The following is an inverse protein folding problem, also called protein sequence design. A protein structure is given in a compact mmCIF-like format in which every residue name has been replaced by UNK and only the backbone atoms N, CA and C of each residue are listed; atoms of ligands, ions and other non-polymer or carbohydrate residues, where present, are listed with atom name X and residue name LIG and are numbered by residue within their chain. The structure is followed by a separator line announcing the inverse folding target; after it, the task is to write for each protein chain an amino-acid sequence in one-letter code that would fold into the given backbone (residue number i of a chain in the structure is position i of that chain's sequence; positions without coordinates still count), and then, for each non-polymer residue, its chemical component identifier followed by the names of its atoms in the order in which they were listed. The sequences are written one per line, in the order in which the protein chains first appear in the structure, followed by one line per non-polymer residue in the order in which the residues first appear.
data_IF_425623181746
#
_entry.id   IF_425623181746
#
_cell.length_a   1.000
_cell.length_b   1.000
_cell.length_c   1.000
_cell.angle_alpha   90.00
_cell.angle_beta   90.00
_cell.angle_gamma   90.00
#
_symmetry.space_group_name_H-M   'P 1'
#
loop_
_entity.id
_entity.type
_entity.pdbx_description
1 polymer ?
#
# COMPACT_ATOMS: atom_id res chain seq x y z
N UNK A 1 -25.64 -9.60 -64.95
CA UNK A 1 -25.67 -9.62 -63.86
C UNK A 1 -25.20 -11.21 -63.48
N UNK A 2 -23.56 -10.62 -62.61
CA UNK A 2 -23.16 -11.75 -62.08
C UNK A 2 -23.29 -12.43 -61.04
N UNK A 3 -22.87 -14.12 -61.32
CA UNK A 3 -23.29 -14.90 -59.68
C UNK A 3 -21.69 -14.44 -59.34
N UNK A 4 -21.25 -13.79 -58.30
CA UNK A 4 -19.55 -13.86 -57.49
C UNK A 4 -20.00 -15.00 -57.03
N UNK A 5 -18.34 -15.81 -57.08
CA UNK A 5 -18.36 -17.13 -56.28
C UNK A 5 -17.99 -16.83 -55.55
N UNK A 6 -18.74 -18.16 -54.25
CA UNK A 6 -18.40 -18.46 -53.15
C UNK A 6 -16.71 -18.87 -53.18
N UNK A 7 -16.16 -18.65 -52.40
CA UNK A 7 -14.82 -18.68 -51.77
C UNK A 7 -14.46 -19.83 -50.67
N UNK A 8 -14.13 -20.71 -50.60
CA UNK A 8 -13.81 -21.49 -49.33
C UNK A 8 -13.01 -21.03 -48.23
N UNK A 9 -13.66 -21.56 -47.09
CA UNK A 9 -13.15 -20.74 -46.06
C UNK A 9 -11.78 -21.93 -45.63
N UNK A 10 -10.70 -21.33 -45.15
CA UNK A 10 -9.83 -22.28 -45.03
C UNK A 10 -9.94 -22.29 -43.22
N UNK A 11 -10.22 -23.30 -43.21
CA UNK A 11 -9.67 -23.73 -41.54
C UNK A 11 -8.72 -23.65 -41.29
N UNK A 12 -8.13 -23.34 -40.47
CA UNK A 12 -6.28 -23.45 -39.22
C UNK A 12 -6.38 -24.78 -38.59
N UNK A 13 -5.80 -25.70 -39.15
CA UNK A 13 -5.45 -27.11 -38.07
C UNK A 13 -5.22 -26.87 -37.20
N UNK A 14 -5.67 -27.03 -35.99
CA UNK A 14 -4.48 -26.61 -34.51
C UNK A 14 -4.01 -27.99 -34.45
N UNK A 15 -2.67 -28.28 -33.87
CA UNK A 15 -1.52 -29.32 -33.35
C UNK A 15 -2.99 -29.60 -32.60
N UNK A 16 -2.40 -31.33 -32.12
CA UNK A 16 -2.74 -32.23 -30.72
C UNK A 16 -1.50 -31.04 -29.84
N UNK A 17 -2.48 -31.67 -28.43
CA UNK A 17 -1.52 -30.76 -27.23
C UNK A 17 -0.61 -31.95 -27.22
N UNK A 18 0.98 -31.91 -26.84
CA UNK A 18 1.53 -32.58 -26.47
C UNK A 18 1.48 -33.07 -24.72
N UNK A 19 1.43 -34.22 -25.05
CA UNK A 19 1.22 -34.75 -23.86
C UNK A 19 2.87 -34.97 -23.39
N UNK A 20 2.94 -33.99 -21.82
CA UNK A 20 4.43 -33.94 -21.09
C UNK A 20 3.88 -35.20 -20.07
N UNK A 21 5.30 -36.02 -20.09
CA UNK A 21 5.61 -36.85 -18.93
C UNK A 21 5.43 -35.77 -17.61
N UNK A 22 4.60 -36.11 -16.81
CA UNK A 22 4.39 -35.89 -15.44
C UNK A 22 5.68 -36.17 -14.31
N UNK A 23 6.92 -35.57 -14.90
CA UNK A 23 8.03 -35.92 -13.74
C UNK A 23 8.23 -35.15 -12.58
N UNK A 24 7.09 -34.33 -11.91
CA UNK A 24 6.75 -34.24 -10.83
C UNK A 24 6.44 -35.41 -9.79
N UNK A 25 6.18 -36.18 -9.84
CA UNK A 25 5.22 -36.98 -8.34
C UNK A 25 6.80 -37.75 -7.71
N UNK A 26 7.97 -37.98 -8.54
CA UNK A 26 9.03 -38.45 -8.09
C UNK A 26 10.13 -37.40 -6.85
N UNK A 27 9.85 -36.57 -7.40
CA UNK A 27 10.85 -35.29 -6.37
C UNK A 27 10.35 -35.00 -5.22
N UNK A 28 8.61 -35.36 -4.82
CA UNK A 28 7.98 -35.04 -3.44
C UNK A 28 8.33 -36.14 -2.42
N UNK A 29 8.50 -37.49 -3.35
CA UNK A 29 8.73 -38.82 -2.56
C UNK A 29 10.06 -38.66 -1.83
N UNK A 30 10.89 -38.15 -2.33
CA UNK A 30 12.38 -37.85 -1.89
C UNK A 30 12.70 -36.84 -0.49
N UNK A 31 11.75 -35.78 -0.64
CA UNK A 31 11.84 -35.33 0.43
C UNK A 31 11.16 -35.34 1.83
N UNK A 32 10.43 -36.36 1.99
CA UNK A 32 10.07 -36.60 2.86
C UNK A 32 10.30 -37.76 4.04
N UNK A 33 12.18 -38.04 3.48
CA UNK A 33 12.53 -39.14 3.67
C UNK A 33 13.84 -38.63 4.63
N UNK A 34 14.35 -37.07 4.35
CA UNK A 34 15.35 -36.52 5.34
C UNK A 34 15.01 -36.03 6.88
N UNK A 35 14.15 -36.49 7.46
CA UNK A 35 13.75 -35.55 8.50
C UNK A 35 13.05 -36.61 9.93
N UNK A 36 14.18 -37.53 9.97
CA UNK A 36 14.41 -38.23 11.31
C UNK A 36 15.40 -38.71 11.21
N UNK A 37 16.20 -38.12 12.35
CA UNK A 37 17.49 -37.83 13.48
C UNK A 37 17.16 -36.35 13.67
N UNK A 38 16.94 -36.35 14.73
CA UNK A 38 18.24 -36.67 15.92
C UNK A 38 16.87 -36.61 17.42
N UNK A 39 16.89 -37.41 17.92
CA UNK A 39 16.36 -37.58 19.45
C UNK A 39 17.49 -38.04 20.56
N UNK A 40 17.85 -37.37 21.27
CA UNK A 40 18.43 -38.21 22.49
C UNK A 40 19.28 -37.16 23.54
N UNK A 41 19.37 -37.45 24.38
CA UNK A 41 20.09 -36.41 25.37
C UNK A 41 19.44 -35.22 25.95
N UNK A 42 18.69 -35.32 26.96
CA UNK A 42 18.56 -36.11 28.05
C UNK A 42 18.60 -34.73 29.26
N UNK A 43 17.72 -35.24 30.54
CA UNK A 43 17.15 -34.15 31.42
C UNK A 43 17.98 -34.28 32.57
N UNK A 44 18.17 -33.05 32.93
CA UNK A 44 19.24 -32.41 34.21
C UNK A 44 18.29 -31.67 34.78
N UNK A 45 17.39 -32.27 35.76
CA UNK A 45 16.76 -31.18 37.36
C UNK A 45 17.97 -30.59 37.74
N UNK A 46 17.39 -28.90 37.84
CA UNK A 46 17.98 -28.40 39.25
C UNK A 46 17.65 -27.23 39.74
N UNK A 47 16.52 -26.40 40.06
CA UNK A 47 16.32 -25.01 40.67
C UNK A 47 16.88 -24.03 41.36
N UNK A 48 16.43 -23.00 41.17
CA UNK A 48 16.69 -21.45 41.00
C UNK A 48 17.50 -20.51 42.62
N UNK A 49 18.30 -19.84 42.27
CA UNK A 49 18.54 -18.74 43.28
C UNK A 49 18.91 -17.44 43.11
N UNK A 50 18.18 -16.49 43.27
CA UNK A 50 17.84 -14.96 43.91
C UNK A 50 19.71 -14.58 43.49
N UNK A 51 19.26 -12.94 43.27
CA UNK A 51 19.56 -11.73 43.57
C UNK A 51 20.77 -10.88 43.20
N UNK A 52 20.80 -9.50 42.73
CA UNK A 52 21.49 -8.63 42.91
C UNK A 52 22.83 -8.14 41.57
N UNK A 53 22.63 -6.89 40.93
CA UNK A 53 23.26 -5.94 41.08
C UNK A 53 24.48 -5.61 40.76
N UNK A 54 24.51 -4.92 39.56
CA UNK A 54 25.32 -4.45 38.37
C UNK A 54 26.63 -3.99 38.27
N UNK A 55 27.60 -3.78 37.02
CA UNK A 55 28.98 -3.01 36.69
C UNK A 55 30.07 -3.69 36.92
N UNK A 56 31.15 -3.64 36.23
CA UNK A 56 31.16 -3.18 34.59
C UNK A 56 32.16 -3.98 33.93
N UNK A 57 31.94 -3.77 32.38
CA UNK A 57 32.73 -4.22 31.66
C UNK A 57 34.51 -4.28 31.49
N UNK A 58 34.91 -4.86 30.89
CA UNK A 58 36.09 -5.28 30.45
C UNK A 58 36.02 -5.65 28.62
N UNK A 59 36.67 -4.36 28.24
CA UNK A 59 37.38 -4.10 26.64
C UNK A 59 37.37 -5.32 25.98
N UNK A 60 36.82 -5.34 24.35
CA UNK A 60 37.19 -6.51 23.41
C UNK A 60 38.68 -6.47 23.26
N UNK A 61 39.03 -7.93 23.22
CA UNK A 61 40.62 -8.05 22.70
C UNK A 61 40.34 -8.06 21.00
N UNK A 62 41.17 -7.52 20.75
CA UNK A 62 41.66 -6.90 19.03
C UNK A 62 41.97 -8.30 18.19
N UNK A 63 41.30 -9.22 17.66
CA UNK A 63 41.18 -9.60 16.84
C UNK A 63 41.72 -9.77 15.33
N UNK A 64 43.01 -10.61 14.78
CA UNK A 64 43.07 -10.35 13.45
C UNK A 64 42.41 -10.26 12.79
N UNK A 65 43.16 -9.40 11.83
CA UNK A 65 42.06 -9.82 9.76
C UNK A 65 43.33 -10.47 9.18
N UNK A 66 42.68 -11.54 8.64
CA UNK A 66 43.73 -12.30 7.40
C UNK A 66 43.06 -11.77 6.18
N UNK A 67 43.72 -10.62 5.63
CA UNK A 67 44.42 -10.61 4.62
C UNK A 67 43.69 -11.21 3.23
N UNK A 68 43.33 -9.71 2.25
CA UNK A 68 43.17 -9.83 1.19
C UNK A 68 43.57 -10.12 -0.17
N UNK A 69 42.49 -11.09 -0.15
CA UNK A 69 42.64 -11.72 -1.95
C UNK A 69 42.00 -10.91 -2.82
N UNK A 70 42.99 -10.05 -3.36
CA UNK A 70 42.44 -9.02 -4.44
C UNK A 70 42.05 -10.38 -5.35
N UNK A 71 40.97 -10.51 -6.04
CA UNK A 71 40.12 -10.84 -7.45
C UNK A 71 40.39 -10.04 -8.34
N UNK A 72 41.47 -10.21 -9.16
CA UNK A 72 42.07 -9.51 -10.36
C UNK A 72 40.67 -9.72 -11.08
N UNK A 73 40.02 -8.96 -11.62
CA UNK A 73 39.44 -8.29 -12.84
C UNK A 73 40.22 -7.52 -13.65
N UNK A 74 39.90 -8.43 -14.72
CA UNK A 74 40.53 -7.97 -15.99
C UNK A 74 39.77 -6.47 -16.66
N UNK A 75 41.10 -5.54 -16.96
CA UNK A 75 40.50 -4.21 -17.38
C UNK A 75 40.04 -4.23 -18.87
N UNK A 76 38.45 -4.07 -18.77
CA UNK A 76 37.79 -3.76 -20.26
C UNK A 76 37.80 -2.15 -20.02
N UNK A 77 38.51 -1.14 -20.81
CA UNK A 77 38.40 0.07 -20.70
C UNK A 77 36.92 0.47 -22.21
N UNK A 78 35.82 0.94 -21.38
CA UNK A 78 34.71 1.66 -21.85
C UNK A 78 35.20 3.07 -21.93
N UNK A 79 35.22 3.29 -23.50
CA UNK A 79 35.78 4.93 -23.64
C UNK A 79 34.42 5.74 -23.04
N UNK A 80 34.29 6.40 -22.08
CA UNK A 80 32.90 7.54 -21.69
C UNK A 80 32.76 8.40 -23.37
N UNK A 81 31.90 8.53 -23.80
CA UNK A 81 31.51 9.63 -24.70
C UNK A 81 31.65 11.24 -24.11
N UNK A 82 31.93 12.34 -25.09
CA UNK A 82 32.05 13.60 -24.16
C UNK A 82 30.55 14.35 -23.87
N UNK A 83 30.96 14.98 -22.90
CA UNK A 83 29.35 15.28 -22.92
C UNK A 83 28.95 16.67 -23.46
N UNK A 84 28.24 16.27 -24.13
CA UNK A 84 27.26 17.23 -25.36
C UNK A 84 26.84 18.66 -24.28
N UNK A 85 27.15 20.19 -25.35
CA UNK A 85 26.93 21.22 -25.04
C UNK A 85 25.05 21.57 -24.06
N UNK A 86 25.08 22.07 -23.51
CA UNK A 86 23.76 22.42 -22.57
C UNK A 86 23.37 23.83 -23.77
N UNK A 87 21.63 23.17 -23.98
CA UNK A 87 20.99 24.61 -24.93
C UNK A 87 21.06 26.18 -24.48
N UNK A 88 21.20 27.00 -25.30
CA UNK A 88 20.75 28.01 -24.42
C UNK A 88 19.72 28.75 -24.10
N UNK A 89 19.02 29.60 -23.06
CA UNK A 89 17.78 29.82 -22.70
C UNK A 89 17.56 30.71 -23.57
N UNK A 90 15.50 30.59 -23.38
CA UNK A 90 15.04 31.26 -24.59
C UNK A 90 14.89 32.82 -24.07
N UNK A 91 15.03 33.65 -25.60
CA UNK A 91 14.97 35.20 -25.02
C UNK A 91 13.68 35.60 -23.63
N UNK A 92 13.60 36.55 -22.99
CA UNK A 92 12.61 36.79 -23.03
C UNK A 92 11.59 37.75 -24.06
N UNK A 93 10.19 37.26 -23.81
CA UNK A 93 9.14 37.69 -24.36
C UNK A 93 8.84 39.26 -24.00
N UNK A 94 8.24 40.47 -24.96
CA UNK A 94 7.87 41.51 -24.67
C UNK A 94 6.79 41.59 -24.31
N UNK A 95 6.76 42.48 -22.61
CA UNK A 95 5.60 43.27 -22.64
C UNK A 95 4.94 44.15 -22.94
N UNK A 96 3.38 44.03 -22.92
CA UNK A 96 2.57 44.63 -23.54
C UNK A 96 1.92 45.92 -22.87
N UNK A 97 2.45 46.60 -23.08
CA UNK A 97 2.55 48.32 -22.66
C UNK A 97 1.10 48.81 -22.17
N UNK A 98 1.27 49.42 -20.47
CA UNK A 98 0.19 50.07 -20.11
C UNK A 98 -0.29 51.09 -20.79
N UNK A 99 -1.46 50.36 -20.82
CA UNK A 99 -3.03 51.69 -21.56
C UNK A 99 -4.34 51.93 -20.29
N UNK A 100 -3.71 52.65 -19.72
CA UNK A 100 -5.03 53.63 -18.77
C UNK A 100 -6.02 54.33 -19.59
N UNK A 101 -7.47 53.88 -19.21
CA UNK A 101 -8.49 55.03 -19.30
C UNK A 101 -9.09 54.40 -18.71
N UNK A 102 -10.02 55.97 -17.86
CA UNK A 102 -10.80 55.80 -16.50
C UNK A 102 -11.98 55.24 -17.16
N UNK A 103 -12.87 55.29 -15.95
CA UNK A 103 -13.92 55.07 -15.34
C UNK A 103 -15.23 54.99 -16.25
N UNK A 104 -16.20 54.46 -16.21
CA UNK A 104 -17.68 54.53 -16.22
C UNK A 104 -18.56 53.88 -15.28
N UNK A 105 -19.56 54.24 -14.76
CA UNK A 105 -20.07 53.59 -13.76
C UNK A 105 -21.19 52.35 -14.09
N UNK A 106 -21.25 51.53 -12.75
CA UNK A 106 -22.66 51.06 -12.53
C UNK A 106 -23.49 50.12 -13.49
N UNK A 107 -23.25 48.90 -12.98
CA UNK A 107 -23.76 47.23 -13.49
C UNK A 107 -24.22 46.73 -12.54
N UNK A 108 -25.00 46.21 -11.85
CA UNK A 108 -25.32 44.93 -11.48
C UNK A 108 -24.64 43.94 -11.11
N UNK A 109 -24.40 43.67 -9.44
CA UNK A 109 -23.78 42.58 -9.07
C UNK A 109 -24.59 41.14 -10.03
N UNK A 110 -24.30 40.79 -11.06
CA UNK A 110 -24.64 39.54 -11.48
C UNK A 110 -23.10 38.70 -10.90
N UNK A 111 -24.44 37.96 -9.69
CA UNK A 111 -23.39 36.63 -8.74
C UNK A 111 -23.11 35.76 -9.93
N UNK A 112 -22.64 35.58 -10.87
CA UNK A 112 -22.32 34.99 -11.83
C UNK A 112 -21.90 33.69 -10.86
N UNK A 113 -22.87 32.87 -11.12
CA UNK A 113 -22.84 31.36 -10.58
C UNK A 113 -22.03 30.61 -10.88
N UNK A 114 -20.97 30.57 -9.57
CA UNK A 114 -19.90 29.83 -9.34
C UNK A 114 -19.78 28.46 -10.02
N UNK A 115 -19.45 28.10 -11.21
CA UNK A 115 -19.38 26.80 -11.86
C UNK A 115 -19.32 25.73 -10.70
N UNK A 116 -20.11 24.96 -10.93
CA UNK A 116 -20.72 24.05 -9.56
C UNK A 116 -19.69 23.44 -8.94
N UNK A 117 -19.91 23.09 -7.45
CA UNK A 117 -18.41 22.78 -6.62
C UNK A 117 -18.61 20.96 -7.60
N UNK A 118 -17.29 20.86 -8.42
CA UNK A 118 -16.90 20.28 -8.83
C UNK A 118 -16.84 18.60 -7.51
N UNK A 119 -17.47 18.33 -6.54
CA UNK A 119 -16.97 17.65 -6.10
C UNK A 119 -16.39 17.36 -5.90
N UNK A 120 -15.13 17.28 -5.15
CA UNK A 120 -13.93 16.87 -5.81
C UNK A 120 -14.05 15.27 -5.56
N UNK A 121 -14.18 14.32 -6.50
CA UNK A 121 -14.29 12.90 -6.46
C UNK A 121 -13.59 12.55 -5.54
N UNK A 122 -13.77 10.93 -4.94
CA UNK A 122 -13.76 10.12 -4.08
C UNK A 122 -12.43 10.42 -3.48
N UNK A 123 -12.20 10.62 -2.52
CA UNK A 123 -10.30 10.82 -1.99
C UNK A 123 -9.52 9.97 -1.81
N UNK A 124 -8.42 9.45 -2.64
CA UNK A 124 -7.89 8.39 -2.13
C UNK A 124 -7.60 7.84 -0.82
N UNK A 125 -7.51 6.35 -0.52
CA UNK A 125 -7.32 5.65 0.55
C UNK A 125 -6.33 6.74 1.49
N UNK A 126 -6.60 6.88 2.99
CA UNK A 126 -5.67 8.23 3.43
C UNK A 126 -6.35 8.22 4.82
N UNK A 127 -5.11 8.06 5.66
CA UNK A 127 -5.16 8.67 6.89
C UNK A 127 -5.67 9.94 7.70
N UNK A 128 -6.75 9.97 8.54
CA UNK A 128 -6.85 10.82 8.84
C UNK A 128 -7.25 10.79 10.04
N UNK A 129 -7.22 11.67 10.86
CA UNK A 129 -6.71 12.20 12.67
C UNK A 129 -8.27 13.19 13.14
N UNK A 130 -8.85 12.85 14.34
CA UNK A 130 -9.55 13.83 14.93
C UNK A 130 -9.81 13.68 16.30
N UNK A 131 -9.44 14.80 16.87
CA UNK A 131 -9.36 14.66 18.59
C UNK A 131 -10.75 14.57 18.71
N UNK A 132 -11.24 14.00 19.81
CA UNK A 132 -12.61 13.17 20.27
C UNK A 132 -12.47 12.99 21.35
N UNK A 133 -13.85 13.23 22.64
CA UNK A 133 -13.44 12.48 24.16
C UNK A 133 -13.65 11.33 24.07
N UNK A 134 -12.77 10.76 25.00
CA UNK A 134 -12.80 9.29 25.65
C UNK A 134 -14.25 8.40 25.61
N UNK A 135 -15.09 9.05 26.70
CA UNK A 135 -16.15 8.70 26.61
C UNK A 135 -17.03 8.20 25.48
N UNK A 136 -16.92 9.20 24.51
CA UNK A 136 -17.39 8.82 23.24
C UNK A 136 -17.00 7.48 22.27
N UNK A 137 -16.07 6.85 23.02
CA UNK A 137 -15.38 5.72 22.14
C UNK A 137 -15.79 4.45 22.31
N UNK A 138 -17.40 4.36 23.56
CA UNK A 138 -17.73 3.22 23.71
C UNK A 138 -16.86 2.01 24.27
N UNK A 139 -15.95 2.30 25.31
CA UNK A 139 -14.98 1.47 25.49
C UNK A 139 -15.54 1.23 27.51
N UNK A 140 -16.55 1.91 27.26
CA UNK A 140 -17.25 2.01 29.03
C UNK A 140 -16.27 2.58 30.21
N UNK A 141 -15.32 3.68 29.59
CA UNK A 141 -14.48 4.23 30.41
C UNK A 141 -15.47 5.56 30.94
N UNK A 142 -15.39 6.41 31.98
CA UNK A 142 -15.69 7.79 31.72
C UNK A 142 -14.66 8.71 32.38
N UNK A 143 -14.15 9.05 30.62
CA UNK A 143 -13.34 10.54 30.87
C UNK A 143 -13.83 11.79 30.17
N UNK A 144 -13.26 12.46 30.45
CA UNK A 144 -13.66 14.01 29.59
C UNK A 144 -12.59 14.00 29.05
N UNK A 145 -11.08 13.66 29.24
CA UNK A 145 -9.62 13.70 28.59
C UNK A 145 -9.91 13.79 26.69
N UNK A 146 -9.47 14.20 26.28
CA UNK A 146 -9.63 14.38 24.51
C UNK A 146 -8.01 13.83 24.09
N UNK A 147 -8.83 12.66 23.36
CA UNK A 147 -7.18 12.09 22.43
C UNK A 147 -7.48 12.00 20.80
N UNK A 148 -6.21 12.22 20.18
CA UNK A 148 -6.07 12.12 18.73
C UNK A 148 -6.20 10.49 18.22
N UNK A 149 -7.74 10.37 17.59
CA UNK A 149 -8.03 9.07 17.40
C UNK A 149 -7.35 9.17 15.43
N UNK A 150 -6.78 8.64 15.26
CA UNK A 150 -6.50 7.92 13.88
C UNK A 150 -7.81 6.84 13.28
N UNK A 151 -8.04 7.44 11.90
CA UNK A 151 -8.94 6.62 11.02
C UNK A 151 -8.50 6.79 9.39
N UNK A 152 -9.15 5.52 8.76
CA UNK A 152 -8.94 5.44 7.56
C UNK A 152 -10.06 5.83 6.72
N UNK A 153 -9.90 6.63 4.97
CA UNK A 153 -11.26 6.97 4.70
C UNK A 153 -10.49 6.84 3.46
N UNK A 154 -11.40 7.00 2.58
CA UNK A 154 -11.22 7.30 1.02
C UNK A 154 -11.71 5.66 -0.03
N UNK A 155 -11.07 6.06 -1.15
CA UNK A 155 -11.27 5.33 -2.23
C UNK A 155 -10.17 4.39 -2.89
N UNK A 156 -10.42 3.04 -2.90
CA UNK A 156 -9.04 2.07 -3.56
C UNK A 156 -9.49 1.92 -5.21
N UNK A 157 -9.95 2.83 -5.72
CA UNK A 157 -10.05 2.49 -7.67
C UNK A 157 -9.08 1.64 -7.97
N UNK A 158 -7.78 2.69 -7.61
CA UNK A 158 -6.26 2.44 -7.79
C UNK A 158 -6.26 1.08 -7.95
N UNK A 159 -6.91 0.17 -6.93
CA UNK A 159 -6.21 -0.84 -6.41
C UNK A 159 -7.26 -2.09 -6.76
N UNK A 160 -7.88 -1.89 -8.01
CA UNK A 160 -8.75 -2.91 -8.46
C UNK A 160 -7.97 -3.75 -8.93
N UNK A 161 -8.84 -5.22 -9.22
CA UNK A 161 -8.02 -6.62 -9.41
C UNK A 161 -8.88 -6.53 -10.65
N UNK A 162 -8.55 -7.43 -11.82
CA UNK A 162 -9.59 -7.87 -12.88
C UNK A 162 -10.88 -8.18 -12.51
N UNK A 163 -10.99 -8.70 -11.07
CA UNK A 163 -12.33 -9.55 -10.42
C UNK A 163 -12.98 -8.25 -10.34
N UNK A 164 -12.32 -7.43 -9.77
CA UNK A 164 -12.81 -5.68 -9.24
C UNK A 164 -13.91 -5.68 -10.50
N UNK A 165 -13.00 -4.83 -11.55
CA UNK A 165 -13.69 -4.39 -12.48
C UNK A 165 -14.49 -5.17 -13.39
N UNK A 166 -14.60 -6.67 -13.19
CA UNK A 166 -15.12 -7.12 -13.87
C UNK A 166 -16.83 -7.63 -13.03
N UNK A 167 -16.68 -7.50 -11.39
CA UNK A 167 -17.57 -7.47 -10.93
C UNK A 167 -18.62 -5.86 -10.78
N UNK A 168 -17.44 -4.80 -11.08
CA UNK A 168 -18.35 -3.39 -11.03
C UNK A 168 -18.98 -3.56 -12.28
N UNK A 169 -18.75 -3.88 -13.32
CA UNK A 169 -19.73 -3.98 -14.80
C UNK A 169 -20.73 -4.76 -14.24
N UNK A 170 -20.67 -6.17 -14.17
CA UNK A 170 -21.97 -7.03 -13.54
C UNK A 170 -22.70 -6.03 -12.65
N UNK A 171 -22.55 -5.93 -11.55
CA UNK A 171 -23.67 -4.95 -10.91
C UNK A 171 -23.74 -3.56 -11.38
N UNK A 172 -23.47 -2.96 -12.24
CA UNK A 172 -23.46 -1.51 -13.02
C UNK A 172 -24.63 -2.07 -14.34
N UNK A 173 -24.16 -3.31 -14.72
CA UNK A 173 -25.62 -3.66 -15.93
C UNK A 173 -26.08 -4.76 -15.24
N UNK A 174 -27.01 -4.33 -13.59
CA UNK A 174 -27.98 -5.32 -13.34
C UNK A 174 -27.78 -6.82 -13.62
N UNK A 175 -26.60 -7.46 -13.77
CA UNK A 175 -26.85 -9.01 -14.13
C UNK A 175 -26.41 -9.11 -12.93
N UNK A 176 -26.16 -8.89 -11.89
CA UNK A 176 -25.99 -9.74 -10.76
C UNK A 176 -27.09 -9.14 -9.50
N UNK A 177 -28.12 -9.56 -9.54
CA UNK A 177 -29.07 -9.24 -8.35
C UNK A 177 -28.18 -9.11 -6.89
N UNK A 178 -28.75 -7.71 -6.63
CA UNK A 178 -27.61 -7.64 -5.04
C UNK A 178 -28.59 -8.43 -4.09
N UNK A 179 -27.92 -9.46 -3.32
CA UNK A 179 -28.59 -10.23 -2.29
C UNK A 179 -28.94 -9.45 -1.44
N UNK A 180 -30.58 -8.91 -0.54
CA UNK A 180 -31.18 -8.43 -0.30
C UNK A 180 -30.51 -8.05 1.34
N UNK A 181 -30.38 -6.96 1.43
CA UNK A 181 -29.45 -6.12 2.74
C UNK A 181 -27.98 -6.03 2.51
N UNK A 182 -27.36 -6.78 1.48
CA UNK A 182 -26.01 -6.64 1.14
C UNK A 182 -25.37 -6.32 -0.12
N UNK A 183 -25.00 -5.29 0.05
CA UNK A 183 -24.41 -4.69 -0.80
C UNK A 183 -22.85 -5.21 -1.18
N UNK A 184 -23.11 -5.51 -2.85
CA UNK A 184 -21.51 -5.59 -3.05
C UNK A 184 -20.72 -4.89 -3.23
N UNK A 185 -19.69 -4.68 -2.81
CA UNK A 185 -18.14 -3.94 -2.89
C UNK A 185 -17.36 -4.34 -3.77
N UNK A 186 -17.35 -3.63 -5.25
CA UNK A 186 -16.42 -3.71 -6.65
C UNK A 186 -14.73 -3.18 -5.89
N UNK A 187 -14.49 -2.96 -5.46
CA UNK A 187 -13.18 -2.55 -5.03
C UNK A 187 -12.43 -2.89 -3.53
N UNK A 188 -11.31 -3.08 -3.27
CA UNK A 188 -10.88 -3.30 -1.92
C UNK A 188 -11.30 -1.96 -1.11
N UNK A 189 -11.67 -2.61 0.62
CA UNK A 189 -11.84 -1.90 1.40
C UNK A 189 -10.39 -1.18 1.96
N UNK A 190 -10.69 0.30 2.42
CA UNK A 190 -9.50 1.54 3.18
C UNK A 190 -9.67 1.09 4.62
N UNK A 191 -8.85 0.38 5.03
CA UNK A 191 -8.81 -0.30 6.47
C UNK A 191 -7.02 0.13 6.79
N UNK A 192 -7.30 0.31 8.04
CA UNK A 192 -5.82 0.04 8.91
C UNK A 192 -4.89 -1.00 8.52
N UNK A 193 -3.55 -0.26 8.81
CA UNK A 193 -2.59 -1.47 8.41
C UNK A 193 -1.72 -1.66 9.98
N UNK A 194 -1.81 -0.59 10.72
CA UNK A 194 -0.88 -0.36 11.86
C UNK A 194 -1.58 0.44 12.34
N UNK A 195 -1.51 0.59 13.89
CA UNK A 195 -2.47 0.75 15.11
C UNK A 195 -1.63 1.85 16.37
N UNK A 196 -1.74 2.40 17.05
CA UNK A 196 -0.99 3.25 18.12
C UNK A 196 -2.00 2.56 19.11
N UNK A 197 -1.16 2.80 20.69
CA UNK A 197 -2.08 2.94 22.13
C UNK A 197 -2.58 4.13 22.48
N UNK A 198 -3.66 4.53 22.71
CA UNK A 198 -4.12 5.64 23.75
C UNK A 198 -3.93 5.39 25.31
N UNK A 199 -3.39 6.33 25.83
CA UNK A 199 -3.31 6.59 27.01
C UNK A 199 -4.16 7.59 27.42
N UNK A 200 -4.90 8.03 28.61
CA UNK A 200 -5.92 8.79 29.14
C UNK A 200 -6.27 8.69 30.75
N UNK A 201 -6.97 9.33 31.52
CA UNK A 201 -7.37 8.95 32.81
C UNK A 201 -8.46 9.44 33.02
N UNK A 202 -8.81 8.15 34.24
CA UNK A 202 -10.44 8.30 34.14
C UNK A 202 -11.24 9.58 35.57
N UNK A 203 -12.36 9.23 35.37
CA UNK A 203 -13.06 10.53 36.44
C UNK A 203 -12.10 9.67 38.02
N UNK A 204 -11.90 8.89 38.16
CA UNK A 204 -11.56 8.44 39.89
C UNK A 204 -9.88 8.72 39.70
N UNK A 205 -8.70 9.19 38.60
CA UNK A 205 -7.56 9.48 38.33
C UNK A 205 -6.91 8.43 38.20
N UNK A 206 -7.59 7.38 37.96
CA UNK A 206 -6.58 6.33 37.53
C UNK A 206 -6.47 6.16 36.16
N UNK A 207 -5.06 5.82 35.76
CA UNK A 207 -4.58 5.81 34.54
C UNK A 207 -4.74 4.38 33.77
N UNK A 208 -5.10 4.52 32.56
CA UNK A 208 -5.92 3.64 31.01
C UNK A 208 -5.38 3.77 30.06
N UNK A 209 -4.69 2.31 29.52
CA UNK A 209 -3.64 2.25 28.21
C UNK A 209 -4.75 0.90 27.56
N UNK A 210 -5.28 1.82 26.13
CA UNK A 210 -6.20 0.59 25.15
C UNK A 210 -5.23 0.20 24.15
N UNK A 211 -4.50 -0.40 23.94
CA UNK A 211 -3.71 -0.97 23.02
C UNK A 211 -4.35 -1.16 21.20
N UNK A 212 -3.97 -0.56 20.76
CA UNK A 212 -4.59 -0.66 18.78
C UNK A 212 -5.65 -0.10 19.39
N UNK A 213 -6.37 1.16 19.70
CA UNK A 213 -7.26 2.06 19.84
C UNK A 213 -6.98 2.63 18.30
N UNK A 214 -6.25 3.68 17.81
CA UNK A 214 -6.07 4.73 16.90
C UNK A 214 -5.25 3.93 15.76
N UNK A 215 -5.65 4.28 14.62
CA UNK A 215 -4.89 3.87 13.13
C UNK A 215 -3.69 5.09 13.01
N UNK A 216 -2.40 4.34 12.67
CA UNK A 216 -1.07 5.33 12.16
C UNK A 216 -0.93 4.83 10.58
N UNK A 217 -1.52 4.01 10.03
CA UNK A 217 -1.37 3.79 8.75
C UNK A 217 -2.72 3.06 8.10
N UNK A 218 -2.76 3.38 6.60
CA UNK A 218 -3.89 2.54 5.75
C UNK A 218 -3.04 2.29 4.69
N UNK A 219 -4.48 1.11 4.37
CA UNK A 219 -3.71 0.48 2.98
C UNK A 219 -5.10 0.24 2.49
N UNK A 220 -5.29 -0.13 1.52
CA UNK A 220 -6.07 -0.96 0.51
C UNK A 220 -6.50 -2.48 -0.05
N UNK A 221 -7.07 -3.10 1.22
CA UNK A 221 -7.08 -4.36 1.16
C UNK A 221 -8.63 -5.20 0.89
N UNK A 222 -8.40 -6.08 -0.18
CA UNK A 222 -9.40 -6.97 -0.68
C UNK A 222 -9.56 -8.26 -1.15
#
# INVERSE_FOLDING_TARGET
MEPGCRGPSVLPCRPPPRRQPALWPTLAALALLSSISEASLGPALRSPATREGPAPAPAPRAGHLPESRAARWCGGRARRPPPQPAPPPPAPAPSPSRGNRAARARGRGGRARAPGSRDPGPKDCSLRSQVVPVRLLGLGHSSDEMVTFGFCTGSCRRARSPHDLSLARLLGAGALREIQGVRLVSQPCCRPTHYEAVTFMDVNSTWWTVDRLSATACGCLG
#
